data_IF_952175829921
#
_entry.id   IF_952175829921
#
_cell.length_a   1.000
_cell.length_b   1.000
_cell.length_c   1.000
_cell.angle_alpha   90.00
_cell.angle_beta   90.00
_cell.angle_gamma   90.00
#
_symmetry.space_group_name_H-M   'P 1'
#
loop_
_entity.id
_entity.type
_entity.pdbx_description
1 polymer ?
#
# COMPACT_ATOMS: atom_id res chain seq x y z
N UNK A 1 -2.54 -13.68 -12.53
CA UNK A 1 -3.34 -12.75 -11.06
C UNK A 1 -1.88 -11.99 -10.58
N UNK A 2 -2.35 -10.57 -9.87
CA UNK A 2 -1.33 -9.92 -8.98
C UNK A 2 -1.20 -10.44 -7.46
N UNK A 3 -0.36 -10.59 -7.26
CA UNK A 3 -0.21 -10.65 -5.35
C UNK A 3 -0.41 -9.95 -4.55
N UNK A 4 -1.05 -9.97 -3.32
CA UNK A 4 -0.74 -8.79 -2.41
C UNK A 4 -0.89 -9.57 -1.20
N UNK A 5 0.05 -8.51 0.04
CA UNK A 5 0.36 -8.83 1.25
C UNK A 5 -0.28 -7.82 2.18
N UNK A 6 -0.52 -8.44 3.29
CA UNK A 6 -1.12 -7.23 3.58
C UNK A 6 -0.43 -6.92 5.71
N UNK A 7 -0.04 -5.96 5.64
CA UNK A 7 0.22 -5.60 7.27
C UNK A 7 -0.17 -4.86 8.13
N UNK A 8 -0.73 -5.08 9.34
CA UNK A 8 -1.34 -4.18 10.05
C UNK A 8 -1.35 -4.81 11.45
N UNK A 9 -0.48 -4.20 12.65
CA UNK A 9 -0.71 -4.88 13.80
C UNK A 9 -1.60 -4.86 14.54
N UNK A 10 -3.13 -4.88 14.25
CA UNK A 10 -4.14 -5.24 14.50
C UNK A 10 -4.97 -5.95 13.87
N UNK A 11 -4.72 -7.21 14.34
CA UNK A 11 -6.08 -8.40 13.48
C UNK A 11 -7.38 -7.91 12.73
N UNK A 12 -7.79 -7.20 13.69
CA UNK A 12 -9.25 -6.07 13.26
C UNK A 12 -8.95 -5.91 11.96
N UNK A 13 -7.93 -5.06 11.94
CA UNK A 13 -7.71 -4.03 11.12
C UNK A 13 -7.52 -4.84 9.65
N UNK A 14 -6.76 -5.61 9.73
CA UNK A 14 -6.48 -6.89 8.57
C UNK A 14 -7.89 -7.58 7.81
N UNK A 15 -8.56 -7.90 9.17
CA UNK A 15 -9.96 -8.49 8.57
C UNK A 15 -10.61 -7.38 7.87
N UNK A 16 -10.96 -6.10 8.43
CA UNK A 16 -11.47 -5.11 7.78
C UNK A 16 -11.27 -5.02 6.29
N UNK A 17 -9.64 -5.05 5.88
CA UNK A 17 -9.43 -4.50 4.76
C UNK A 17 -9.67 -5.98 3.93
N UNK A 18 -10.04 -7.10 4.85
CA UNK A 18 -10.12 -7.85 3.55
C UNK A 18 -11.55 -8.33 3.45
N UNK A 19 -12.51 -7.69 3.99
CA UNK A 19 -13.66 -7.20 4.05
C UNK A 19 -14.27 -6.90 3.26
N UNK A 20 -13.60 -5.58 2.88
CA UNK A 20 -13.85 -4.26 2.49
C UNK A 20 -13.01 -3.81 0.98
N UNK A 21 -12.21 -4.46 1.10
CA UNK A 21 -11.44 -4.65 -0.36
C UNK A 21 -11.48 -6.06 -1.40
N UNK A 22 -12.45 -6.01 -2.19
CA UNK A 22 -12.82 -7.34 -2.89
C UNK A 22 -11.66 -7.64 -4.04
N UNK A 23 -10.30 -8.06 -3.44
CA UNK A 23 -9.40 -8.50 -4.42
C UNK A 23 -9.40 -9.28 -5.83
N UNK A 24 -10.07 -10.52 -4.85
CA UNK A 24 -10.03 -11.35 -5.77
C UNK A 24 -11.21 -11.07 -7.06
N UNK A 25 -11.88 -9.99 -7.23
CA UNK A 25 -12.72 -9.52 -7.99
C UNK A 25 -12.29 -8.88 -9.06
N UNK A 26 -11.21 -8.21 -8.98
CA UNK A 26 -9.74 -7.26 -9.53
C UNK A 26 -8.48 -8.36 -9.80
N UNK A 27 -8.68 -9.61 -10.02
CA UNK A 27 -7.98 -10.04 -10.22
C UNK A 27 -6.19 -10.26 -9.31
N UNK A 28 -6.30 -10.05 -7.61
CA UNK A 28 -6.06 -9.98 -6.98
C UNK A 28 -5.87 -11.07 -5.91
N UNK A 29 -4.95 -12.24 -5.46
CA UNK A 29 -4.63 -12.63 -4.75
C UNK A 29 -4.04 -12.49 -3.32
N UNK A 30 -4.24 -12.87 -2.24
CA UNK A 30 -3.91 -12.91 -0.92
C UNK A 30 -2.81 -13.56 -0.82
N UNK A 31 -1.38 -13.28 -0.40
CA UNK A 31 -0.79 -14.12 0.03
C UNK A 31 -0.24 -13.96 1.28
N UNK A 32 -0.21 -13.07 2.11
CA UNK A 32 0.40 -13.08 3.49
C UNK A 32 -0.60 -11.70 4.50
N UNK A 33 -0.82 -11.95 5.41
CA UNK A 33 -1.41 -11.11 5.77
C UNK A 33 -0.84 -11.12 7.86
N UNK A 34 -0.18 -10.49 7.72
CA UNK A 34 0.83 -10.00 8.77
C UNK A 34 0.84 -9.14 9.93
N UNK A 35 0.57 -9.78 11.35
CA UNK A 35 0.76 -8.14 12.21
C UNK A 35 2.28 -8.12 12.62
N UNK A 36 3.02 -8.51 12.15
CA UNK A 36 4.36 -8.35 12.69
C UNK A 36 5.36 -7.98 11.64
N UNK A 37 5.87 -6.43 11.83
CA UNK A 37 6.42 -6.12 10.84
C UNK A 37 7.65 -6.89 10.75
N UNK A 38 8.44 -7.18 11.73
CA UNK A 38 9.80 -8.30 11.71
C UNK A 38 9.68 -9.47 10.68
N UNK A 39 8.29 -10.40 11.10
CA UNK A 39 7.85 -11.02 10.36
C UNK A 39 8.00 -10.84 8.66
N UNK A 40 7.56 -9.59 8.44
CA UNK A 40 7.44 -8.94 7.17
C UNK A 40 8.20 -9.17 6.27
N UNK A 41 9.37 -8.42 7.30
CA UNK A 41 11.21 -8.20 6.56
C UNK A 41 11.53 -9.46 6.02
N UNK A 42 11.36 -10.50 6.85
CA UNK A 42 11.56 -12.09 6.85
C UNK A 42 10.69 -12.62 5.60
N UNK A 43 9.34 -12.77 5.60
CA UNK A 43 8.93 -13.24 4.59
C UNK A 43 8.73 -12.70 3.54
N UNK A 44 7.84 -11.58 3.05
CA UNK A 44 8.00 -10.85 2.15
C UNK A 44 9.19 -10.96 0.99
N UNK A 45 10.48 -10.70 1.10
CA UNK A 45 11.85 -10.70 0.09
C UNK A 45 11.27 -12.59 -0.25
N UNK A 46 10.68 -13.11 0.49
CA UNK A 46 10.28 -14.73 -0.29
C UNK A 46 9.30 -14.89 -1.06
N UNK A 47 8.34 -14.15 -0.56
CA UNK A 47 7.03 -14.10 -1.60
C UNK A 47 6.91 -13.19 -2.55
N UNK A 48 7.91 -11.99 -2.56
CA UNK A 48 7.53 -11.29 -4.00
C UNK A 48 6.32 -10.72 -3.87
N UNK A 49 5.90 -10.03 -3.03
CA UNK A 49 4.32 -9.80 -3.76
C UNK A 49 4.41 -8.53 -4.38
N UNK A 50 3.33 -8.92 -5.69
CA UNK A 50 3.67 -7.24 -6.31
C UNK A 50 2.38 -6.32 -5.36
N UNK A 51 1.72 -6.31 -4.43
CA UNK A 51 1.36 -5.16 -4.10
C UNK A 51 1.59 -5.43 -2.47
N UNK A 52 1.94 -4.57 -1.38
CA UNK A 52 2.21 -4.75 -0.23
C UNK A 52 0.99 -3.84 0.56
N UNK A 53 0.36 -3.48 1.24
CA UNK A 53 -0.31 -2.57 2.26
C UNK A 53 0.27 -2.61 3.33
N UNK A 54 0.20 -1.70 3.83
CA UNK A 54 0.84 -1.24 5.22
C UNK A 54 0.90 -0.13 5.96
N UNK A 55 -0.30 -0.90 6.54
CA UNK A 55 -0.26 0.43 7.92
C UNK A 55 1.08 1.51 8.94
N UNK A 56 0.50 2.58 8.95
CA UNK A 56 1.81 3.28 9.32
C UNK A 56 2.26 2.96 10.82
N UNK A 57 1.53 3.15 11.62
CA UNK A 57 1.25 2.92 13.17
C UNK A 57 1.56 1.42 13.67
N UNK A 58 2.61 1.31 14.12
CA UNK A 58 2.66 -0.24 14.66
C UNK A 58 3.95 -0.25 15.49
N UNK A 59 3.82 -0.87 16.38
CA UNK A 59 4.89 -0.65 17.90
C UNK A 59 6.00 -0.70 17.65
N UNK A 60 6.89 -2.03 16.68
CA UNK A 60 7.86 -1.80 16.99
C UNK A 60 8.77 -0.89 15.76
N UNK A 61 8.08 -0.68 14.77
CA UNK A 61 8.82 -0.13 13.52
C UNK A 61 7.27 0.71 12.76
N UNK A 62 7.45 1.62 12.11
CA UNK A 62 6.37 1.92 11.37
C UNK A 62 6.46 1.46 10.05
N UNK A 63 5.43 1.65 9.78
CA UNK A 63 4.83 0.84 8.21
C UNK A 63 5.91 2.00 7.07
N UNK A 64 6.44 3.11 7.54
CA UNK A 64 7.27 3.98 6.65
C UNK A 64 8.49 3.10 6.30
N UNK A 65 8.90 2.94 7.99
CA UNK A 65 10.29 2.20 8.09
C UNK A 65 10.51 0.95 7.29
N UNK A 66 9.56 0.45 7.22
CA UNK A 66 9.10 -0.79 6.95
C UNK A 66 9.15 -1.01 5.59
N UNK A 67 8.43 -0.16 5.00
CA UNK A 67 9.07 0.09 3.28
C UNK A 67 10.38 0.80 2.82
N UNK A 68 10.89 1.13 3.61
CA UNK A 68 12.31 1.84 3.41
C UNK A 68 13.23 0.63 3.56
N UNK A 69 12.72 -0.52 4.16
CA UNK A 69 13.83 -1.93 4.60
C UNK A 69 13.45 -2.50 3.31
N UNK A 70 12.16 -2.79 3.13
CA UNK A 70 11.13 -3.65 1.95
C UNK A 70 12.17 -3.61 0.45
N UNK A 71 11.91 -1.95 0.25
CA UNK A 71 12.34 -1.18 -0.48
C UNK A 71 14.14 -2.06 -1.56
N UNK A 72 14.89 -1.94 -0.48
CA UNK A 72 16.22 -2.81 -1.03
C UNK A 72 15.70 -4.14 -1.19
N UNK A 73 14.85 -5.31 -0.83
CA UNK A 73 14.70 -6.40 -1.53
C UNK A 73 13.67 -6.77 -2.24
N UNK A 74 12.75 -5.57 -2.38
CA UNK A 74 11.39 -5.48 -3.73
C UNK A 74 11.78 -4.36 -3.91
N UNK A 75 12.33 -4.01 -5.13
CA UNK A 75 12.23 -2.54 -5.90
C UNK A 75 10.91 -3.03 -6.65
N UNK A 76 10.18 -4.02 -7.08
CA UNK A 76 9.50 -3.92 -7.80
C UNK A 76 8.03 -3.71 -7.27
N UNK A 77 8.14 -3.72 -5.68
CA UNK A 77 6.57 -3.83 -4.99
C UNK A 77 6.44 -2.39 -5.44
N UNK A 78 4.84 -2.67 -5.49
CA UNK A 78 3.98 -1.57 -5.13
C UNK A 78 3.43 -0.73 -3.55
N UNK A 79 3.75 -0.04 -2.92
CA UNK A 79 3.15 -0.25 -1.44
C UNK A 79 2.47 0.79 -1.61
N UNK A 80 1.07 -0.24 -0.88
CA UNK A 80 -0.10 1.36 -0.20
C UNK A 80 -0.13 1.46 0.87
N UNK A 81 -0.34 2.65 1.47
CA UNK A 81 -0.11 2.79 2.79
C UNK A 81 -1.51 3.25 3.44
N UNK A 82 -1.80 2.74 4.62
CA UNK A 82 -3.22 3.14 4.88
C UNK A 82 -2.95 3.92 6.79
N UNK A 83 -3.56 4.54 6.53
CA UNK A 83 -3.34 5.57 8.19
C UNK A 83 -4.66 6.58 8.43
N UNK A 84 -5.14 6.40 9.48
CA UNK A 84 -5.41 7.73 10.06
C UNK A 84 -5.32 8.80 10.10
N UNK A 85 -6.42 10.34 10.56
CA UNK A 85 -6.01 11.34 10.55
C UNK A 85 -4.59 11.85 11.08
N UNK A 86 -4.44 11.29 12.12
CA UNK A 86 -3.71 11.72 13.41
C UNK A 86 -2.40 11.20 13.23
N UNK A 87 -1.75 10.84 11.59
CA UNK A 87 -0.79 10.58 10.72
C UNK A 87 0.00 11.59 9.87
N UNK A 88 -1.08 12.61 10.12
CA UNK A 88 -0.41 14.09 8.95
C UNK A 88 0.97 14.06 8.59
N UNK A 89 1.91 13.77 9.69
CA UNK A 89 3.32 13.75 9.53
C UNK A 89 3.74 13.30 8.69
N UNK A 90 3.10 12.01 9.15
CA UNK A 90 3.96 10.80 8.35
C UNK A 90 3.85 10.77 6.40
N UNK A 91 2.61 11.92 5.89
CA UNK A 91 2.62 11.80 4.65
C UNK A 91 3.62 12.36 3.62
N UNK A 92 4.37 13.04 4.36
CA UNK A 92 5.47 13.95 4.02
C UNK A 92 6.58 12.80 3.50
N UNK A 93 6.80 12.09 4.45
CA UNK A 93 7.67 10.52 4.20
C UNK A 93 7.11 9.90 3.31
N UNK A 94 5.58 9.58 2.91
CA UNK A 94 4.98 8.47 1.85
C UNK A 94 5.44 9.44 0.95
N UNK A 95 5.21 10.02 0.58
CA UNK A 95 5.77 10.92 -0.82
C UNK A 95 7.23 10.88 -1.08
N UNK A 96 8.23 11.06 -0.10
CA UNK A 96 9.37 10.98 -0.31
C UNK A 96 10.26 9.34 -0.81
N UNK A 97 8.99 8.48 -0.45
CA UNK A 97 9.41 7.16 -0.43
C UNK A 97 8.88 6.33 -1.50
N UNK A 98 7.84 6.73 -2.04
CA UNK A 98 7.44 6.73 -3.61
C UNK A 98 6.29 5.96 -3.27
N UNK A 99 5.40 5.56 -2.53
CA UNK A 99 4.44 5.05 -2.53
C UNK A 99 3.30 5.49 -3.38
N UNK A 100 2.52 4.44 -3.74
CA UNK A 100 1.63 4.31 -4.69
C UNK A 100 0.26 4.90 -4.21
N UNK A 101 -0.43 4.98 -3.26
CA UNK A 101 -1.38 5.59 -2.89
C UNK A 101 -1.44 5.96 -1.08
N UNK A 102 -1.73 6.49 -0.99
CA UNK A 102 -1.80 6.67 0.91
C UNK A 102 -3.32 7.25 1.00
N UNK A 103 -3.59 6.15 1.61
CA UNK A 103 -5.37 5.51 1.61
C UNK A 103 -5.51 6.00 3.70
N UNK A 104 -7.04 7.11 3.36
CA UNK A 104 -7.34 7.34 4.66
C UNK A 104 -8.27 6.54 5.37
N UNK A 105 -7.85 6.12 6.27
CA UNK A 105 -8.96 5.42 7.34
C UNK A 105 -9.93 6.97 7.84
N UNK A 106 -11.49 6.13 8.21
CA UNK A 106 -11.90 5.00 7.57
C UNK A 106 -12.43 5.28 5.79
N UNK A 107 -11.90 3.80 4.71
CA UNK A 107 -12.56 3.89 3.75
C UNK A 107 -13.73 2.97 3.19
N UNK A 108 -14.79 3.22 2.57
CA UNK A 108 -15.50 2.44 2.02
C UNK A 108 -15.35 1.35 0.81
N UNK A 109 -16.08 0.80 0.23
CA UNK A 109 -15.81 -0.08 -0.66
C UNK A 109 -15.56 0.52 -1.60
N UNK A 110 -16.30 1.66 -2.09
CA UNK A 110 -15.88 2.48 -3.29
C UNK A 110 -14.73 2.88 -3.44
N UNK A 111 -13.91 3.52 -2.28
CA UNK A 111 -13.00 3.77 -2.40
C UNK A 111 -11.47 2.54 -2.59
N UNK A 112 -12.41 1.26 -1.60
CA UNK A 112 -11.52 0.26 -2.08
C UNK A 112 -11.48 -0.20 -3.64
N UNK A 113 -12.70 -0.33 -4.17
CA UNK A 113 -12.74 -0.32 -5.61
C UNK A 113 -12.34 0.17 -6.15
N UNK A 114 -11.31 1.33 -6.55
CA UNK A 114 -11.40 2.56 -7.31
C UNK A 114 -9.94 2.28 -7.00
N UNK A 115 -9.14 2.08 -5.81
CA UNK A 115 -7.80 1.51 -5.74
C UNK A 115 -7.25 0.31 -6.38
N UNK A 116 -8.26 -0.71 -6.37
CA UNK A 116 -7.72 -2.00 -6.46
C UNK A 116 -7.74 -1.80 -8.11
N UNK A 117 -8.62 -1.36 -9.01
CA UNK A 117 -8.92 -0.78 -10.58
C UNK A 117 -7.32 0.04 -11.22
N UNK A 118 -7.10 0.95 -10.04
CA UNK A 118 -6.27 1.03 -10.14
C UNK A 118 -4.54 0.77 -10.29
N UNK A 119 -4.48 0.14 -9.83
CA UNK A 119 -3.58 -0.95 -9.16
C UNK A 119 -3.34 -2.13 -10.29
N UNK A 120 -4.49 -2.79 -10.78
CA UNK A 120 -4.51 -3.67 -11.28
C UNK A 120 -4.11 -3.07 -12.63
N UNK A 121 -4.65 -2.24 -13.56
CA UNK A 121 -4.37 -0.97 -14.35
C UNK A 121 -2.60 -1.14 -14.51
N UNK A 122 -2.40 -0.48 -13.20
CA UNK A 122 -0.79 -0.13 -13.57
C UNK A 122 0.03 -1.37 -13.27
N UNK A 123 -0.42 -2.15 -12.97
CA UNK A 123 0.71 -3.99 -13.07
C UNK A 123 0.46 -4.10 -13.84
N UNK A 124 -0.69 -4.24 -14.68
CA UNK A 124 -0.46 -4.56 -16.15
C UNK A 124 0.38 -3.77 -17.55
N UNK A 125 -0.10 -2.18 -16.93
CA UNK A 125 1.00 -1.72 -17.78
C UNK A 125 2.49 -1.68 -17.83
N UNK A 126 2.75 -1.92 -16.45
CA UNK A 126 4.32 -1.80 -15.82
C UNK A 126 4.90 -3.19 -16.52
N UNK A 127 4.03 -4.16 -16.43
CA UNK A 127 4.40 -5.67 -17.32
C UNK A 127 4.79 -5.30 -18.78
N UNK A 128 3.86 -4.60 -19.33
CA UNK A 128 3.94 -4.71 -20.86
C UNK A 128 5.13 -3.63 -21.37
N UNK A 129 5.13 -2.19 -20.16
CA UNK A 129 6.36 -1.23 -20.75
C UNK A 129 7.53 -1.79 -20.20
N UNK A 130 8.27 -0.25 -21.24
CA UNK A 130 9.77 -0.59 -20.54
C UNK A 130 9.60 -0.19 -19.17
N UNK A 131 10.72 -0.63 -18.10
CA UNK A 131 10.51 0.06 -16.89
C UNK A 131 10.98 1.25 -16.82
N UNK A 132 11.76 1.98 -17.32
CA UNK A 132 11.96 3.57 -17.76
C UNK A 132 10.75 4.14 -17.31
N UNK A 133 9.69 3.69 -17.68
CA UNK A 133 8.88 4.89 -17.95
C UNK A 133 8.52 5.55 -16.46
N UNK A 134 8.60 6.10 -16.77
CA UNK A 134 8.42 7.31 -15.11
C UNK A 134 7.21 7.42 -14.77
N UNK A 135 6.33 7.29 -14.18
CA UNK A 135 4.78 7.51 -13.68
C UNK A 135 5.13 7.91 -12.67
N UNK A 136 4.45 9.26 -12.61
CA UNK A 136 4.24 9.92 -11.21
C UNK A 136 3.52 9.15 -10.61
N UNK A 137 3.74 9.22 -8.92
CA UNK A 137 2.51 8.42 -8.13
C UNK A 137 1.18 9.30 -8.61
N UNK A 138 0.03 8.89 -8.49
CA UNK A 138 -1.15 9.46 -8.80
C UNK A 138 -2.02 10.05 -7.69
N UNK A 139 -1.33 10.59 -6.65
CA UNK A 139 -1.21 10.83 -6.01
C UNK A 139 -3.03 11.67 -5.71
N UNK A 140 -2.95 12.34 -6.93
CA UNK A 140 -4.35 13.48 -7.38
C UNK A 140 -5.34 12.36 -7.01
N UNK A 141 -5.55 11.31 -7.59
CA UNK A 141 -6.49 10.36 -7.95
C UNK A 141 -7.45 9.85 -6.27
N UNK A 142 -6.94 9.90 -5.54
CA UNK A 142 -7.74 10.05 -4.00
C UNK A 142 -7.82 11.23 -3.63
N UNK A 143 -9.03 11.90 -3.53
CA UNK A 143 -9.52 12.89 -2.88
C UNK A 143 -9.10 13.44 -1.30
N UNK A 144 -9.01 12.77 -0.98
CA UNK A 144 -8.50 12.36 0.67
C UNK A 144 -6.94 12.59 0.67
N UNK A 145 -6.31 11.71 0.01
CA UNK A 145 -5.00 12.08 -0.17
C UNK A 145 -4.46 13.29 -0.40
N UNK A 146 -5.18 13.92 -1.57
CA UNK A 146 -5.00 15.74 -2.11
C UNK A 146 -5.04 16.79 -0.95
N UNK A 147 -6.08 16.19 0.07
CA UNK A 147 -6.41 16.98 0.92
C UNK A 147 -5.10 17.63 1.98
N UNK A 148 -4.33 15.94 2.19
CA UNK A 148 -3.80 15.89 3.11
C UNK A 148 -2.57 16.56 2.72
N UNK A 149 -2.05 16.59 1.00
CA UNK A 149 -1.05 16.81 0.97
C UNK A 149 -1.16 18.47 0.65
N UNK A 150 -2.54 19.06 0.55
CA UNK A 150 -2.41 20.73 0.50
C UNK A 150 -2.44 20.92 2.20
N UNK A 151 -2.30 20.13 3.39
CA UNK A 151 -2.08 20.56 4.38
C UNK A 151 -0.65 20.64 4.66
N UNK A 152 0.66 19.65 4.26
CA UNK A 152 1.09 19.53 4.78
C UNK A 152 2.42 20.48 3.47
N UNK A 153 1.72 20.78 2.49
CA UNK A 153 2.76 21.91 1.66
C UNK A 153 2.22 22.85 1.87
#
# INVERSE_FOLDING_TARGET
MHTVALIDDEKYALSDIRHTFPFKAYGFSLVAALTDPIQALEMLPRLQPDVVFVDIRMPEMSGLELIRELKASLPQTVYVVLSGYSEFAYAKNAIRLDVFEYVLKPFDEEDAEELLERLSSHLSAGRARAPAQEEVPTVHSNQQFNQLLAFVT
#
